data_IF_340749731385
#
_entry.id   IF_340749731385
#
_cell.length_a   1.000
_cell.length_b   1.000
_cell.length_c   1.000
_cell.angle_alpha   90.00
_cell.angle_beta   90.00
_cell.angle_gamma   90.00
#
_symmetry.space_group_name_H-M   'P 1'
#
loop_
_entity.id
_entity.type
_entity.pdbx_description
1 polymer ?
#
# COMPACT_ATOMS: atom_id res chain seq x y z
N UNK A 1 20.40 -10.19 14.01
CA UNK A 1 19.18 -9.47 14.00
C UNK A 1 18.66 -9.73 12.34
N UNK A 2 18.04 -10.23 11.65
CA UNK A 2 17.14 -10.28 10.52
C UNK A 2 16.59 -9.49 10.05
N UNK A 3 17.43 -8.69 8.83
CA UNK A 3 17.09 -7.44 8.46
C UNK A 3 15.65 -6.98 8.52
N UNK A 4 14.88 -6.20 9.28
CA UNK A 4 13.19 -6.31 9.09
C UNK A 4 12.97 -6.18 7.44
N UNK A 5 11.55 -6.80 6.65
CA UNK A 5 11.39 -6.79 4.83
C UNK A 5 11.12 -5.09 5.41
N UNK A 6 10.97 -4.60 4.60
CA UNK A 6 10.63 -3.30 3.98
C UNK A 6 10.17 -3.09 3.54
N UNK A 7 8.66 -2.78 3.23
CA UNK A 7 7.58 -2.43 1.84
C UNK A 7 7.65 -0.73 1.44
N UNK A 8 7.68 -0.79 0.00
CA UNK A 8 7.88 0.19 -0.37
C UNK A 8 6.45 1.08 -0.35
N UNK A 9 5.81 2.19 -0.32
CA UNK A 9 4.32 2.94 -0.81
C UNK A 9 4.12 2.61 -2.30
N UNK A 10 4.74 2.44 -3.02
CA UNK A 10 4.34 2.47 -4.53
C UNK A 10 4.01 0.80 -4.80
N UNK A 11 4.63 -0.20 -3.68
CA UNK A 11 3.85 -1.68 -3.49
C UNK A 11 2.29 -1.80 -3.52
N UNK A 12 1.77 -0.58 -2.95
CA UNK A 12 0.43 -0.69 -3.09
C UNK A 12 -0.31 0.09 -3.92
N UNK A 13 0.29 0.48 -4.98
CA UNK A 13 -0.31 1.53 -5.92
C UNK A 13 -0.93 0.63 -7.17
N UNK A 14 -1.51 -0.65 -6.65
CA UNK A 14 -2.43 -1.08 -7.81
C UNK A 14 -4.43 -1.01 -7.27
N UNK A 15 -5.24 -1.66 -8.20
CA UNK A 15 -6.28 -1.71 -7.94
C UNK A 15 -7.12 -1.72 -6.50
N UNK A 16 -6.56 -2.77 -5.71
CA UNK A 16 -6.94 -3.40 -4.53
C UNK A 16 -6.58 -1.92 -3.33
N UNK A 17 -5.38 -1.58 -3.74
CA UNK A 17 -4.06 -0.77 -2.60
C UNK A 17 -3.73 -1.96 -1.10
N UNK A 18 -3.48 -2.79 -2.00
CA UNK A 18 -3.07 -4.41 -0.83
C UNK A 18 -1.86 -4.59 -1.78
N UNK A 19 -1.09 -5.30 -0.91
CA UNK A 19 0.18 -5.91 -1.06
C UNK A 19 0.28 -7.24 -0.39
N UNK A 20 0.46 -8.36 -0.95
CA UNK A 20 0.66 -9.63 -0.10
C UNK A 20 1.88 -9.83 0.78
N UNK A 21 1.73 -10.27 1.74
CA UNK A 21 2.02 -10.73 3.31
C UNK A 21 3.91 -11.21 2.90
N UNK A 22 4.86 -10.01 2.85
CA UNK A 22 5.53 -11.22 2.09
C UNK A 22 6.88 -12.36 3.22
N UNK A 23 5.88 -12.20 4.34
CA UNK A 23 6.69 -13.53 5.51
C UNK A 23 6.03 -14.87 4.67
N UNK A 24 7.16 -15.80 4.45
CA UNK A 24 7.19 -17.26 3.94
C UNK A 24 5.52 -17.59 4.61
N UNK A 25 4.67 -18.77 4.03
CA UNK A 25 3.15 -19.29 4.39
C UNK A 25 2.29 -18.33 4.67
N UNK A 26 2.45 -17.17 4.81
CA UNK A 26 1.20 -16.01 4.63
C UNK A 26 0.23 -15.78 3.91
N UNK A 27 -0.63 -16.40 3.63
CA UNK A 27 -1.53 -15.50 2.73
C UNK A 27 -2.72 -14.22 2.79
N UNK A 28 -2.05 -13.97 3.86
CA UNK A 28 -2.75 -12.70 4.06
C UNK A 28 -2.24 -11.28 3.32
N UNK A 29 -3.27 -10.04 2.89
CA UNK A 29 -3.06 -8.91 2.32
C UNK A 29 -3.23 -8.10 3.27
N UNK A 30 -1.96 -6.91 2.70
CA UNK A 30 -1.65 -6.19 3.76
C UNK A 30 -1.85 -4.53 3.21
N UNK A 31 -2.73 -3.74 4.22
CA UNK A 31 -3.79 -2.66 3.98
C UNK A 31 -2.86 -1.14 4.81
N UNK A 32 -2.51 -0.12 3.69
CA UNK A 32 -2.76 1.05 3.96
C UNK A 32 -3.70 1.38 5.22
N UNK A 33 -2.99 2.06 6.75
CA UNK A 33 -3.88 2.65 7.42
C UNK A 33 -3.48 4.19 7.68
N UNK A 34 -4.71 4.53 7.56
CA UNK A 34 -4.76 6.05 7.45
C UNK A 34 -4.64 6.52 8.70
N UNK A 35 -3.92 7.92 8.44
CA UNK A 35 -3.36 8.36 10.40
C UNK A 35 -4.64 9.34 10.64
N UNK A 36 -5.61 9.83 9.78
CA UNK A 36 -6.89 10.36 10.05
C UNK A 36 -6.72 12.33 9.64
N UNK A 37 -5.61 12.44 9.16
CA UNK A 37 -5.36 13.53 8.66
C UNK A 37 -5.36 13.83 7.12
N UNK A 38 -5.54 14.41 6.51
CA UNK A 38 -6.19 14.88 5.22
C UNK A 38 -5.36 16.07 4.52
N UNK A 39 -4.68 16.27 3.50
CA UNK A 39 -4.42 17.27 2.89
C UNK A 39 -5.46 18.49 2.54
N UNK A 40 -5.48 19.68 1.61
CA UNK A 40 -6.79 21.12 1.46
C UNK A 40 -7.78 20.23 0.35
N UNK A 41 -7.35 19.32 -0.46
CA UNK A 41 -8.03 17.94 -0.92
C UNK A 41 -8.90 17.04 -0.80
N UNK A 42 -8.63 16.59 0.58
CA UNK A 42 -9.11 15.50 1.13
C UNK A 42 -8.26 14.60 0.99
N UNK A 43 -7.37 14.53 0.68
CA UNK A 43 -6.31 13.06 0.11
C UNK A 43 -5.83 12.61 1.56
N UNK A 44 -5.71 11.56 2.01
CA UNK A 44 -5.55 11.36 3.29
C UNK A 44 -4.16 10.51 3.34
N UNK A 45 -3.60 10.70 4.81
CA UNK A 45 -2.22 10.94 4.94
C UNK A 45 -1.83 9.22 5.26
N UNK A 46 -0.90 8.61 5.26
CA UNK A 46 -1.11 6.81 5.78
C UNK A 46 -0.27 6.98 6.44
N UNK A 47 0.11 6.01 7.35
CA UNK A 47 1.22 5.52 8.47
C UNK A 47 2.29 5.14 7.71
N UNK A 48 3.58 5.44 8.51
CA UNK A 48 4.87 4.49 8.35
C UNK A 48 4.74 3.51 7.96
N UNK A 49 3.72 2.53 8.41
CA UNK A 49 3.84 1.37 8.19
C UNK A 49 2.47 0.94 8.23
N UNK A 50 2.71 -1.06 8.13
CA UNK A 50 1.35 -1.88 8.02
C UNK A 50 1.55 -2.81 9.09
N UNK A 51 0.58 -3.54 9.06
CA UNK A 51 0.61 -4.84 9.94
C UNK A 51 -0.28 -6.05 9.39
N UNK A 52 0.24 -7.19 9.48
CA UNK A 52 -0.16 -8.43 9.00
C UNK A 52 -0.85 -8.80 10.27
N UNK A 53 -2.44 -8.96 10.70
CA UNK A 53 -3.05 -9.49 11.53
C UNK A 53 -3.05 -11.20 11.66
N UNK A 54 -2.29 -11.78 10.31
CA UNK A 54 -2.29 -13.05 10.35
C UNK A 54 -1.33 -13.71 11.28
N UNK A 55 0.17 -13.19 10.94
CA UNK A 55 1.55 -13.10 11.64
C UNK A 55 1.77 -12.71 12.24
N UNK A 56 1.10 -11.61 13.18
CA UNK A 56 1.41 -10.87 13.97
C UNK A 56 2.26 -9.80 13.85
N UNK A 57 2.72 -9.49 12.79
CA UNK A 57 4.03 -8.85 11.95
C UNK A 57 3.59 -7.04 11.80
N UNK A 58 4.24 -5.65 12.13
CA UNK A 58 4.36 -4.93 11.60
C UNK A 58 6.04 -4.80 10.45
N UNK A 59 5.17 -4.33 8.86
CA UNK A 59 6.15 -3.67 8.17
C UNK A 59 6.53 -2.14 8.37
N UNK A 60 7.42 -1.95 8.42
CA UNK A 60 7.75 -0.62 7.61
C UNK A 60 7.45 -0.30 6.35
N UNK A 61 6.87 1.22 5.91
CA UNK A 61 6.97 1.16 4.62
C UNK A 61 8.12 2.59 4.22
N UNK A 62 8.88 2.42 3.09
CA UNK A 62 9.60 3.24 2.77
C UNK A 62 8.75 4.60 1.65
N UNK A 63 8.95 5.54 1.82
CA UNK A 63 8.16 6.84 1.48
C UNK A 63 8.95 7.16 -0.18
N UNK A 64 8.64 6.12 -0.76
CA UNK A 64 9.26 5.77 -2.18
C UNK A 64 8.34 7.07 -3.67
N UNK A 65 6.98 7.22 -2.54
CA UNK A 65 6.04 8.15 -3.29
C UNK A 65 5.15 8.60 -2.45
N UNK A 66 5.06 9.94 -2.95
CA UNK A 66 3.84 11.03 -1.84
C UNK A 66 2.56 10.07 -1.46
N UNK A 67 1.36 10.03 -0.32
CA UNK A 67 0.34 9.82 -0.27
C UNK A 67 -0.44 10.09 -1.24
N UNK A 68 -0.56 11.50 -1.76
CA UNK A 68 -1.07 12.28 -2.99
C UNK A 68 -1.20 11.39 -3.84
N UNK A 69 0.65 11.29 -4.89
CA UNK A 69 -0.02 10.22 -5.70
C UNK A 69 0.08 9.01 -5.78
N UNK A 70 0.01 8.13 -4.64
CA UNK A 70 -0.70 7.22 -4.33
C UNK A 70 -1.75 6.92 -4.35
N UNK A 71 -2.72 7.77 -3.83
CA UNK A 71 -4.05 8.25 -4.17
C UNK A 71 -4.52 8.27 -4.81
N UNK A 72 -3.57 9.10 -5.92
CA UNK A 72 -4.72 9.39 -6.82
C UNK A 72 -4.04 8.51 -7.98
N UNK A 73 -3.12 7.85 -7.99
CA UNK A 73 -2.69 6.31 -8.49
C UNK A 73 -3.54 5.05 -8.70
N UNK A 74 -4.10 5.13 -7.38
CA UNK A 74 -5.33 4.02 -6.99
C UNK A 74 -6.56 4.39 -7.30
N UNK A 75 -6.67 5.47 -7.03
CA UNK A 75 -8.18 5.87 -7.53
C UNK A 75 -8.47 5.78 -9.12
N UNK A 76 -7.30 6.42 -10.09
CA UNK A 76 -7.23 6.79 -11.72
C UNK A 76 -7.14 4.51 -12.09
N UNK A 77 -6.46 3.70 -11.17
CA UNK A 77 -6.83 2.43 -11.32
C UNK A 77 -8.20 1.84 -11.72
N UNK A 78 -9.18 2.05 -10.25
CA UNK A 78 -10.19 1.90 -10.18
C UNK A 78 -11.34 2.31 -11.04
N UNK A 79 -10.83 3.34 -11.33
CA UNK A 79 -11.92 4.31 -12.36
C UNK A 79 -11.40 3.72 -13.86
N UNK A 80 -10.53 2.94 -13.98
CA UNK A 80 -9.63 2.61 -15.47
C UNK A 80 -9.55 1.29 -15.20
N UNK A 81 -10.08 0.35 -14.99
CA UNK A 81 -10.01 -1.05 -14.45
C UNK A 81 -9.31 -1.83 -15.38
N UNK A 82 -9.37 -1.41 -17.39
CA UNK A 82 -8.29 -2.35 -18.31
C UNK A 82 -7.32 -1.87 -18.09
N UNK A 83 -7.12 -0.92 -17.78
CA UNK A 83 -5.59 0.09 -18.02
C UNK A 83 -4.36 -0.80 -17.33
N UNK A 84 -4.92 -1.82 -17.05
CA UNK A 84 -3.66 -2.63 -16.34
C UNK A 84 -3.50 -4.03 -17.17
N UNK A 85 -4.83 -3.89 -17.84
CA UNK A 85 -4.48 -5.28 -19.33
C UNK A 85 -3.79 -4.76 -20.54
N UNK A 86 -3.56 -3.44 -20.89
CA UNK A 86 -3.09 -3.38 -22.16
C UNK A 86 -1.50 -3.57 -22.27
N UNK A 87 -0.50 -4.46 -21.84
CA UNK A 87 0.30 -5.11 -22.04
C UNK A 87 0.84 -6.77 -22.19
N UNK A 88 -0.10 -7.29 -23.25
CA UNK A 88 -0.32 -8.14 -23.78
C UNK A 88 0.02 -8.88 -25.06
#
# INVERSE_FOLDING_TARGET
MPMAVRLTKSAFANIDGRVACPTDDCWGHLMLFPTGAHDIEGVPEYQPFTGCPLCGTTFPIDADMTDRDLYLRISWLRANPHAGEDDG
#
